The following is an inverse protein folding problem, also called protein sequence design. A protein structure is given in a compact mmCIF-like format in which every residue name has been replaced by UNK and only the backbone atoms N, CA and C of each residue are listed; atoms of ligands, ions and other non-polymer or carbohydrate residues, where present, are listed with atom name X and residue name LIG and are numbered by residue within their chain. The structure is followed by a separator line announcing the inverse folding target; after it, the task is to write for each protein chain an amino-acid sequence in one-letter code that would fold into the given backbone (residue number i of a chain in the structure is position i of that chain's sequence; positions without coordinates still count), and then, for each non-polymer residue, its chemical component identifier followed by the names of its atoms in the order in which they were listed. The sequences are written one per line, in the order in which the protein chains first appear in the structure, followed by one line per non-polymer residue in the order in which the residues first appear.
data_IF_784361204599
#
_entry.id   IF_784361204599
#
_cell.length_a   1.000
_cell.length_b   1.000
_cell.length_c   1.000
_cell.angle_alpha   90.00
_cell.angle_beta   90.00
_cell.angle_gamma   90.00
#
_symmetry.space_group_name_H-M   'P 1'
#
loop_
_entity.id
_entity.type
_entity.pdbx_description
1 polymer ?
#
# COMPACT_ATOMS: atom_id res chain seq x y z
N UNK A 1 -50.43 29.52 -1.34
CA UNK A 1 -49.03 28.87 -0.74
C UNK A 1 -48.31 29.28 -2.08
N UNK A 2 -47.34 30.50 -1.86
CA UNK A 2 -46.27 30.58 -2.76
C UNK A 2 -45.71 29.79 -2.55
N UNK A 3 -45.00 29.01 -3.57
CA UNK A 3 -43.29 28.35 -3.33
C UNK A 3 -42.64 29.50 -3.56
N UNK A 4 -41.09 29.44 -2.31
CA UNK A 4 -40.31 29.96 -2.31
C UNK A 4 -39.53 29.20 -2.97
N UNK A 5 -39.18 30.01 -4.32
CA UNK A 5 -38.31 29.68 -4.93
C UNK A 5 -37.23 30.37 -4.62
N UNK A 6 -35.65 29.52 -4.47
CA UNK A 6 -34.48 30.13 -3.90
C UNK A 6 -34.03 30.72 -4.96
N UNK A 7 -33.33 31.95 -4.54
CA UNK A 7 -32.53 32.87 -5.54
C UNK A 7 -31.21 32.28 -5.70
N UNK A 8 -31.09 32.24 -6.74
CA UNK A 8 -30.23 32.05 -7.55
C UNK A 8 -29.63 33.55 -7.74
N UNK A 9 -28.58 33.92 -7.63
CA UNK A 9 -28.08 35.75 -7.65
C UNK A 9 -28.33 35.97 -8.74
N UNK A 10 -29.27 36.72 -9.12
CA UNK A 10 -29.66 37.97 -10.33
C UNK A 10 -29.32 38.98 -10.28
N UNK A 11 -27.94 38.52 -11.18
CA UNK A 11 -26.97 39.06 -11.86
C UNK A 11 -27.07 38.32 -13.57
N UNK A 12 -27.25 38.98 -14.84
CA UNK A 12 -27.32 38.74 -15.66
C UNK A 12 -26.37 37.80 -16.38
N UNK A 13 -25.25 38.25 -15.70
CA UNK A 13 -24.08 36.95 -15.86
C UNK A 13 -24.11 35.28 -15.29
N UNK A 14 -24.73 35.39 -13.99
CA UNK A 14 -24.79 33.93 -13.39
C UNK A 14 -26.23 33.19 -14.01
N UNK A 15 -27.21 33.35 -14.48
CA UNK A 15 -27.84 32.79 -15.17
C UNK A 15 -27.47 32.00 -16.12
N UNK A 16 -26.49 32.90 -17.43
CA UNK A 16 -25.78 31.47 -18.67
C UNK A 16 -24.96 31.12 -18.13
N UNK A 17 -24.10 31.27 -17.14
CA UNK A 17 -23.40 30.04 -16.58
C UNK A 17 -23.78 28.59 -15.99
N UNK A 18 -25.21 28.64 -15.80
CA UNK A 18 -25.70 27.28 -15.21
C UNK A 18 -26.29 26.35 -16.63
N UNK A 19 -26.39 27.34 -17.81
CA UNK A 19 -27.49 26.16 -18.93
C UNK A 19 -26.11 25.89 -19.79
N UNK A 20 -24.69 26.60 -19.66
CA UNK A 20 -23.72 26.04 -20.11
C UNK A 20 -23.03 24.62 -19.15
N UNK A 21 -23.77 24.10 -18.71
CA UNK A 21 -23.09 23.24 -17.11
C UNK A 21 -24.04 22.04 -17.85
N UNK A 22 -25.54 21.75 -18.14
CA UNK A 22 -26.06 20.91 -18.44
C UNK A 22 -25.56 20.10 -19.84
N UNK A 23 -24.89 20.32 -20.42
CA UNK A 23 -24.52 19.61 -21.61
C UNK A 23 -23.11 18.68 -21.32
N UNK A 24 -22.41 19.34 -20.47
CA UNK A 24 -21.30 18.46 -19.91
C UNK A 24 -21.59 17.69 -18.40
N UNK A 25 -23.08 17.24 -18.37
CA UNK A 25 -23.47 16.58 -17.22
C UNK A 25 -22.91 15.18 -17.53
N UNK A 26 -23.34 14.68 -18.47
CA UNK A 26 -22.84 13.21 -19.61
C UNK A 26 -21.15 12.66 -19.06
N UNK A 27 -20.86 14.06 -19.52
CA UNK A 27 -19.11 13.97 -19.21
C UNK A 27 -18.26 13.31 -17.99
N UNK A 28 -19.04 14.41 -17.50
CA UNK A 28 -18.56 14.36 -15.89
C UNK A 28 -19.17 13.21 -15.40
N UNK A 29 -20.40 12.50 -15.70
CA UNK A 29 -21.09 11.32 -15.42
C UNK A 29 -19.78 10.04 -15.71
N UNK A 30 -19.90 10.30 -16.70
CA UNK A 30 -18.76 9.33 -17.24
C UNK A 30 -17.09 9.13 -16.68
N UNK A 31 -16.49 10.30 -16.74
CA UNK A 31 -15.12 10.26 -15.78
C UNK A 31 -15.32 9.96 -14.53
N UNK A 32 -16.57 10.56 -14.12
CA UNK A 32 -16.71 10.04 -12.20
C UNK A 32 -16.64 8.10 -12.25
N UNK A 33 -17.68 7.73 -13.23
CA UNK A 33 -17.32 6.25 -13.76
C UNK A 33 -16.44 5.73 -13.60
N UNK A 34 -15.71 6.08 -14.83
CA UNK A 34 -14.28 5.44 -15.35
C UNK A 34 -13.12 5.70 -13.87
N UNK A 35 -13.50 6.51 -13.56
CA UNK A 35 -12.19 6.86 -12.26
C UNK A 35 -12.57 5.91 -10.83
N UNK A 36 -13.93 5.94 -10.43
CA UNK A 36 -14.56 4.79 -9.40
C UNK A 36 -14.09 3.48 -9.73
N UNK A 37 -14.52 2.78 -11.53
CA UNK A 37 -14.14 1.95 -11.83
C UNK A 37 -12.66 1.43 -11.50
N UNK A 38 -10.93 2.37 -11.62
CA UNK A 38 -9.72 2.51 -11.83
C UNK A 38 -9.86 2.33 -10.41
N UNK A 39 -10.29 3.39 -9.55
CA UNK A 39 -10.38 3.23 -7.97
C UNK A 39 -10.59 1.88 -7.32
N UNK A 40 -11.62 1.55 -7.71
CA UNK A 40 -12.22 -0.14 -7.21
C UNK A 40 -11.29 -0.82 -7.84
N UNK A 41 -10.48 -1.40 -8.89
CA UNK A 41 -9.66 -2.01 -9.67
C UNK A 41 -8.39 -2.32 -8.89
N UNK A 42 -7.99 -0.84 -8.66
CA UNK A 42 -6.84 -0.50 -8.09
C UNK A 42 -6.82 -1.24 -6.48
N UNK A 43 -8.19 -0.81 -5.43
CA UNK A 43 -8.61 -1.48 -4.32
C UNK A 43 -8.92 -2.79 -4.16
N UNK A 44 -9.27 -3.65 -4.86
CA UNK A 44 -9.42 -4.72 -4.84
C UNK A 44 -8.40 -5.45 -5.17
N UNK A 45 -7.53 -5.08 -5.91
CA UNK A 45 -5.90 -5.84 -6.34
C UNK A 45 -4.94 -5.80 -5.41
N UNK A 46 -5.58 -4.45 -4.31
CA UNK A 46 -4.28 -4.06 -3.37
C UNK A 46 -4.83 -4.77 -2.06
N UNK A 47 -6.44 -4.92 -1.56
CA UNK A 47 -6.62 -5.47 -0.78
C UNK A 47 -6.61 -6.68 -0.29
N UNK A 48 -6.64 -7.27 -1.49
CA UNK A 48 -6.21 -9.19 -1.70
C UNK A 48 -4.74 -9.33 -1.58
N UNK A 49 -3.70 -8.33 -1.97
CA UNK A 49 -2.07 -8.80 -2.05
C UNK A 49 -1.44 -8.35 -0.67
N UNK A 50 -2.42 -7.09 0.12
CA UNK A 50 -1.51 -6.26 0.79
C UNK A 50 -2.30 -6.60 2.34
N UNK A 51 -3.54 -6.82 2.61
CA UNK A 51 -3.71 -7.01 3.18
C UNK A 51 -3.22 -8.14 4.23
N UNK A 52 -2.05 -8.73 4.11
CA UNK A 52 -1.02 -9.78 4.89
C UNK A 52 -0.44 -8.85 5.85
N UNK A 53 -0.82 -9.34 7.26
CA UNK A 53 -0.15 -8.86 8.35
C UNK A 53 1.19 -8.49 8.35
N UNK A 54 2.04 -9.18 7.53
CA UNK A 54 3.22 -9.79 7.47
C UNK A 54 4.18 -8.09 6.34
N UNK A 55 3.13 -7.79 5.44
CA UNK A 55 3.78 -6.55 4.73
C UNK A 55 3.17 -5.19 5.71
N UNK A 56 2.33 -5.19 6.33
CA UNK A 56 1.85 -3.84 7.62
C UNK A 56 2.97 -3.75 8.17
N UNK A 57 3.08 -5.18 9.33
CA UNK A 57 4.63 -4.87 10.28
C UNK A 57 5.36 -4.77 9.42
N UNK A 58 6.25 -4.85 8.49
CA UNK A 58 7.76 -4.45 8.12
C UNK A 58 7.51 -3.49 7.43
N UNK A 59 6.62 -3.01 6.44
CA UNK A 59 6.57 -1.93 5.92
C UNK A 59 5.54 -0.77 6.60
N UNK A 60 5.81 -0.66 7.83
CA UNK A 60 4.55 0.08 8.57
C UNK A 60 3.45 1.28 7.49
N UNK A 61 2.83 0.34 7.23
CA UNK A 61 2.01 0.52 5.75
C UNK A 61 2.21 1.42 4.95
N UNK A 62 3.14 1.62 4.56
CA UNK A 62 4.01 2.36 3.06
C UNK A 62 3.60 2.17 2.22
N UNK A 63 3.34 0.89 1.34
CA UNK A 63 2.88 0.55 0.29
C UNK A 63 1.09 1.17 0.17
N UNK A 64 0.45 0.61 1.29
CA UNK A 64 -0.58 1.30 1.24
C UNK A 64 -0.54 2.82 1.56
N UNK A 65 0.01 2.99 1.98
CA UNK A 65 0.11 4.86 2.04
C UNK A 65 -0.12 5.49 0.37
N UNK A 66 1.32 4.73 -0.47
CA UNK A 66 1.48 5.22 -1.78
C UNK A 66 0.13 5.01 -2.75
N UNK A 67 -0.55 3.63 -2.32
CA UNK A 67 -1.98 3.61 -3.13
C UNK A 67 -2.39 4.82 -2.67
N UNK A 68 -3.02 4.94 -1.64
CA UNK A 68 -4.17 5.67 -1.14
C UNK A 68 -3.85 7.02 -1.81
N UNK A 69 -2.01 7.74 -1.90
CA UNK A 69 -1.98 8.73 -2.10
C UNK A 69 -2.25 9.04 -3.80
N UNK A 70 -2.04 7.13 -4.82
CA UNK A 70 -2.03 7.51 -6.19
C UNK A 70 -3.66 7.89 -6.72
N UNK A 71 -4.63 7.01 -5.74
CA UNK A 71 -6.18 7.19 -5.38
C UNK A 71 -6.40 8.73 -5.17
N UNK A 72 -6.04 9.24 -4.16
CA UNK A 72 -6.36 10.89 -3.97
C UNK A 72 -6.17 11.54 -5.27
N UNK A 73 -4.56 11.19 -5.56
CA UNK A 73 -4.16 12.18 -7.12
C UNK A 73 -5.56 12.30 -7.90
N UNK A 74 -6.02 10.53 -8.33
CA UNK A 74 -7.27 10.73 -8.86
C UNK A 74 -8.40 11.38 -9.24
N UNK A 75 -8.98 11.50 -7.62
CA UNK A 75 -9.86 12.21 -7.12
C UNK A 75 -10.04 13.95 -7.29
N UNK A 76 -8.55 14.29 -6.74
CA UNK A 76 -8.56 15.49 -6.69
C UNK A 76 -8.73 16.37 -8.75
N UNK A 77 -9.13 15.37 -9.36
CA UNK A 77 -8.83 15.80 -10.97
C UNK A 77 -10.17 16.11 -11.22
N UNK A 78 -11.05 15.64 -10.24
CA UNK A 78 -12.69 16.18 -10.48
C UNK A 78 -12.77 16.98 -10.12
N UNK A 79 -12.71 17.98 -8.93
CA UNK A 79 -13.04 19.31 -8.36
C UNK A 79 -12.20 19.96 -8.81
N UNK A 80 -10.57 19.89 -9.14
CA UNK A 80 -9.87 20.59 -10.12
C UNK A 80 -10.31 21.04 -11.52
N UNK A 81 -10.88 20.00 -12.47
CA UNK A 81 -11.57 20.77 -13.77
C UNK A 81 -12.88 21.61 -13.65
N UNK A 82 -13.35 21.17 -12.54
CA UNK A 82 -14.52 21.92 -11.97
C UNK A 82 -14.16 23.33 -11.58
N UNK A 83 -13.37 23.63 -11.17
CA UNK A 83 -12.64 24.78 -10.78
C UNK A 83 -12.22 25.39 -12.09
N UNK A 84 -11.36 25.10 -13.02
CA UNK A 84 -10.59 25.48 -14.07
C UNK A 84 -11.96 26.42 -15.18
N UNK A 85 -13.17 25.27 -14.92
CA UNK A 85 -14.27 25.39 -16.00
C UNK A 85 -14.98 26.79 -15.24
N UNK A 86 -15.45 26.72 -14.13
CA UNK A 86 -16.22 27.46 -13.56
C UNK A 86 -15.24 28.98 -13.66
N UNK A 87 -13.86 29.60 -13.51
CA UNK A 87 -13.33 30.32 -13.37
C UNK A 87 -13.38 31.21 -14.94
N UNK A 88 -13.77 30.61 -15.77
CA UNK A 88 -13.74 31.47 -17.03
C UNK A 88 -12.52 32.10 -17.81
N UNK A 89 -11.53 31.24 -17.30
CA UNK A 89 -9.67 31.98 -17.50
C UNK A 89 -9.64 31.84 -19.21
N UNK A 90 -8.77 32.75 -19.09
CA UNK A 90 -8.12 33.41 -20.90
C UNK A 90 -7.59 31.84 -20.88
N UNK A 91 -7.55 31.30 -22.01
CA UNK A 91 -6.99 30.12 -22.37
C UNK A 91 -5.16 30.41 -22.32
N UNK A 92 -4.36 31.06 -21.94
CA UNK A 92 -3.44 30.91 -21.30
C UNK A 92 -2.83 30.73 -20.01
N UNK A 93 -3.63 31.31 -19.59
CA UNK A 93 -3.97 30.91 -17.88
C UNK A 93 -4.24 29.81 -18.03
N UNK A 94 -5.38 29.22 -18.04
CA UNK A 94 -5.79 27.53 -18.24
C UNK A 94 -4.76 26.89 -18.42
N UNK A 95 -4.01 26.92 -19.46
CA UNK A 95 -3.07 26.33 -19.92
C UNK A 95 -1.70 26.11 -18.62
N UNK A 96 -1.56 27.10 -18.50
CA UNK A 96 -0.56 27.22 -17.18
C UNK A 96 -1.17 26.21 -16.02
N UNK A 97 -2.25 26.72 -15.72
CA UNK A 97 -2.96 26.24 -14.47
C UNK A 97 -2.92 24.62 -14.42
N UNK A 98 -3.35 24.05 -15.37
CA UNK A 98 -3.51 22.62 -15.81
C UNK A 98 -2.10 21.99 -16.06
N UNK A 99 -1.16 22.24 -16.59
CA UNK A 99 0.08 22.00 -16.72
C UNK A 99 0.43 22.01 -15.41
N UNK A 100 0.61 23.25 -14.83
CA UNK A 100 1.55 23.20 -13.52
C UNK A 100 0.77 22.48 -12.33
N UNK A 101 -0.55 21.83 -12.33
CA UNK A 101 -1.01 20.75 -11.59
C UNK A 101 -0.95 19.69 -12.02
N UNK A 102 -1.39 18.95 -13.22
CA UNK A 102 -0.88 17.87 -13.56
C UNK A 102 0.78 17.33 -13.92
N UNK A 103 1.37 18.58 -14.08
CA UNK A 103 2.96 18.25 -13.63
C UNK A 103 3.64 17.85 -11.84
N UNK A 104 2.89 18.62 -11.08
CA UNK A 104 2.77 18.42 -9.75
C UNK A 104 2.37 17.24 -8.86
N UNK A 105 0.86 16.69 -9.40
CA UNK A 105 0.37 15.62 -9.47
C UNK A 105 1.40 14.26 -9.83
N UNK A 106 2.27 14.43 -11.01
CA UNK A 106 2.87 13.57 -11.32
C UNK A 106 4.10 13.71 -11.10
N UNK A 107 4.61 14.43 -10.35
CA UNK A 107 6.27 14.95 -9.68
C UNK A 107 5.84 13.97 -8.04
N UNK A 108 4.39 14.11 -7.73
CA UNK A 108 4.31 14.05 -6.34
C UNK A 108 3.99 11.92 -6.06
N UNK A 109 3.30 11.69 -7.61
CA UNK A 109 3.40 10.16 -7.38
C UNK A 109 4.71 9.71 -7.64
N UNK A 110 5.50 9.96 -8.77
CA UNK A 110 6.95 9.49 -8.78
C UNK A 110 7.13 9.49 -7.85
N UNK A 111 7.37 10.93 -6.87
CA UNK A 111 8.18 10.80 -5.47
C UNK A 111 7.88 10.06 -4.97
N UNK A 112 6.60 9.41 -4.18
CA UNK A 112 6.20 8.41 -3.37
C UNK A 112 6.42 7.25 -4.08
N UNK A 113 6.55 6.69 -5.18
CA UNK A 113 6.50 5.59 -5.71
C UNK A 113 8.10 5.33 -5.72
N UNK A 114 9.01 6.51 -5.91
CA UNK A 114 10.23 5.92 -5.71
C UNK A 114 10.62 5.86 -3.98
N UNK A 115 10.51 6.70 -3.19
CA UNK A 115 10.39 6.58 -1.59
C UNK A 115 9.76 4.76 -1.17
N UNK A 116 8.61 4.46 -1.54
CA UNK A 116 7.99 3.46 -1.05
C UNK A 116 9.20 2.09 -1.86
N UNK A 117 9.88 2.44 -3.14
CA UNK A 117 11.05 1.36 -3.78
C UNK A 117 11.65 1.24 -2.98
N UNK A 118 12.48 2.45 -2.23
CA UNK A 118 13.60 2.39 -1.56
C UNK A 118 13.18 1.36 -0.24
N UNK A 119 11.93 2.09 0.35
CA UNK A 119 12.14 1.44 1.62
C UNK A 119 11.72 0.24 1.52
N UNK A 120 10.80 -0.25 0.59
CA UNK A 120 10.75 -1.58 0.32
C UNK A 120 12.24 -2.62 0.34
N UNK A 121 12.47 -2.12 -0.37
CA UNK A 121 14.07 -2.37 -1.19
C UNK A 121 15.28 -2.49 0.56
N UNK A 122 14.87 -1.39 1.68
CA UNK A 122 15.97 -1.39 2.49
C UNK A 122 15.36 -2.65 3.38
N UNK A 123 14.10 -2.68 3.74
CA UNK A 123 13.59 -4.04 4.51
C UNK A 123 13.43 -5.22 3.75
N UNK A 124 13.20 -5.60 2.48
CA UNK A 124 13.96 -7.02 1.55
C UNK A 124 15.53 -6.93 2.65
N UNK A 125 16.15 -6.13 2.15
CA UNK A 125 17.84 -6.72 2.38
C UNK A 125 17.98 -6.71 3.93
N UNK A 126 17.25 -6.40 5.35
CA UNK A 126 17.35 -6.79 6.06
C UNK A 126 16.49 -7.94 6.20
N UNK A 127 15.67 -8.21 6.01
CA UNK A 127 15.05 -10.37 6.28
C UNK A 127 16.01 -10.63 5.05
N UNK A 128 16.79 -10.19 4.03
CA UNK A 128 17.52 -11.38 3.37
C UNK A 128 18.49 -11.33 3.44
N UNK A 129 18.95 -10.25 3.73
CA UNK A 129 20.22 -10.29 3.75
C UNK A 129 20.92 -10.38 5.39
N UNK A 130 20.25 -9.48 6.23
CA UNK A 130 20.59 -9.01 7.19
C UNK A 130 20.51 -9.61 8.48
N UNK A 131 19.11 -10.64 8.37
CA UNK A 131 18.36 -11.05 9.16
C UNK A 131 19.48 -11.86 10.17
N UNK A 132 19.14 -11.19 11.44
CA UNK A 132 19.55 -11.46 12.80
C UNK A 132 20.78 -10.80 13.27
N UNK A 133 21.05 -10.15 12.46
CA UNK A 133 22.39 -9.16 12.45
C UNK A 133 21.38 -7.62 13.59
N UNK A 134 20.58 -7.32 13.58
CA UNK A 134 19.76 -6.20 14.12
C UNK A 134 18.14 -6.09 14.25
N UNK A 135 17.70 -4.86 14.69
CA UNK A 135 16.59 -4.62 14.93
C UNK A 135 15.60 -5.73 15.72
N UNK A 136 14.15 -5.50 14.53
CA UNK A 136 13.32 -6.82 15.08
C UNK A 136 13.48 -8.05 14.05
N UNK A 137 14.30 -8.27 13.30
CA UNK A 137 14.69 -9.72 12.70
C UNK A 137 16.21 -10.52 14.14
N UNK A 138 16.65 -9.79 14.24
CA UNK A 138 17.55 -10.39 15.65
C UNK A 138 16.42 -10.62 16.97
N UNK A 139 15.15 -10.31 17.17
CA UNK A 139 14.66 -9.91 18.40
C UNK A 139 13.36 -11.24 18.12
N UNK A 140 13.35 -11.10 16.82
CA UNK A 140 12.07 -12.73 16.50
C UNK A 140 13.11 -13.98 16.79
N UNK A 141 14.66 -13.65 15.79
CA UNK A 141 15.01 -14.99 16.06
C UNK A 141 15.53 -15.26 17.01
N UNK A 142 15.69 -14.71 18.14
CA UNK A 142 16.09 -14.37 19.65
C UNK A 142 15.07 -15.20 20.28
N UNK A 143 13.21 -14.75 20.17
CA UNK A 143 12.61 -15.33 20.88
C UNK A 143 12.31 -17.02 19.98
N UNK A 144 12.69 -17.68 18.53
CA UNK A 144 12.13 -18.76 18.30
C UNK A 144 13.69 -19.71 18.65
N UNK A 145 14.86 -19.18 18.91
CA UNK A 145 15.77 -19.30 19.58
C UNK A 145 15.75 -20.22 21.07
N UNK A 146 15.14 -19.27 21.78
CA UNK A 146 14.43 -19.59 23.33
C UNK A 146 13.32 -20.84 23.19
N UNK A 147 12.67 -20.40 22.64
CA UNK A 147 11.19 -21.20 22.18
C UNK A 147 11.90 -23.14 21.63
N UNK A 148 12.68 -22.46 20.53
CA UNK A 148 13.56 -23.80 20.18
C UNK A 148 14.18 -24.83 21.63
N UNK A 149 15.04 -24.05 22.23
CA UNK A 149 15.42 -24.76 23.32
C UNK A 149 14.86 -25.60 24.17
N UNK A 150 13.39 -24.62 24.81
CA UNK A 150 11.91 -25.31 25.28
C UNK A 150 11.92 -26.47 24.71
N UNK A 151 11.64 -26.59 23.29
CA UNK A 151 10.97 -27.56 22.37
C UNK A 151 11.91 -28.91 22.01
N UNK A 152 13.55 -28.61 22.15
CA UNK A 152 13.85 -29.77 22.06
C UNK A 152 14.32 -29.84 23.63
N UNK A 153 13.85 -29.38 24.70
CA UNK A 153 14.27 -30.21 25.98
C UNK A 153 12.54 -31.07 25.91
N UNK A 154 11.55 -30.98 25.35
CA UNK A 154 10.48 -31.32 25.34
C UNK A 154 9.64 -32.55 24.29
N UNK A 155 10.68 -32.51 23.30
CA UNK A 155 10.16 -33.38 22.14
C UNK A 155 11.44 -33.47 21.00
N UNK A 156 12.56 -34.28 20.94
CA UNK A 156 13.53 -34.22 20.39
C UNK A 156 13.52 -34.66 18.88
N UNK A 157 12.37 -35.31 18.72
CA UNK A 157 12.14 -35.97 17.71
C UNK A 157 10.79 -35.03 17.27
N UNK A 158 10.01 -33.98 17.83
CA UNK A 158 9.60 -32.82 16.70
C UNK A 158 8.24 -32.92 16.54
N UNK A 159 7.86 -34.24 17.15
CA UNK A 159 6.51 -35.04 16.36
C UNK A 159 5.10 -34.28 16.55
N UNK A 160 4.77 -33.03 17.64
CA UNK A 160 3.89 -32.52 18.29
C UNK A 160 4.25 -30.68 18.19
N UNK A 161 3.48 -30.52 17.90
CA UNK A 161 3.57 -28.50 17.71
C UNK A 161 4.20 -27.99 19.27
N UNK A 162 5.11 -27.07 19.22
CA UNK A 162 5.24 -26.23 20.38
C UNK A 162 4.39 -26.05 21.63
N UNK A 163 3.11 -25.59 21.34
CA UNK A 163 2.18 -25.34 22.21
C UNK A 163 1.81 -26.69 22.83
N UNK A 164 1.83 -27.64 22.71
CA UNK A 164 1.83 -29.08 23.45
C UNK A 164 3.23 -29.49 24.36
N UNK A 165 3.75 -28.56 24.49
CA UNK A 165 5.03 -28.47 25.29
C UNK A 165 4.56 -28.45 26.62
N UNK A 166 4.66 -29.51 28.13
CA UNK A 166 3.96 -28.47 29.02
C UNK A 166 5.10 -27.60 30.07
N UNK A 167 6.19 -27.26 29.64
CA UNK A 167 7.04 -27.04 29.91
C UNK A 167 6.86 -24.91 29.00
N UNK A 168 6.39 -24.94 28.42
CA UNK A 168 5.97 -23.58 27.54
C UNK A 168 5.96 -22.39 28.17
N UNK A 169 5.11 -22.93 29.54
CA UNK A 169 4.48 -21.85 30.13
C UNK A 169 4.77 -20.21 30.34
N UNK A 170 3.40 -20.00 29.08
CA UNK A 170 3.15 -18.61 28.48
C UNK A 170 3.24 -17.37 29.26
N UNK A 171 2.27 -17.65 30.70
CA UNK A 171 2.38 -17.00 31.59
C UNK A 171 3.78 -16.45 31.96
N UNK A 172 4.82 -16.95 32.20
CA UNK A 172 6.32 -16.58 32.36
C UNK A 172 6.97 -15.38 31.09
N UNK A 173 6.41 -15.88 30.22
CA UNK A 173 6.62 -14.78 28.95
C UNK A 173 6.66 -13.40 28.87
N UNK A 174 7.61 -12.76 28.80
CA UNK A 174 7.46 -10.86 28.80
C UNK A 174 6.46 -11.25 27.52
N UNK A 175 5.26 -10.01 27.92
CA UNK A 175 4.01 -9.50 26.66
C UNK A 175 4.20 -9.67 25.34
N UNK A 176 6.32 -8.98 25.30
CA UNK A 176 6.41 -8.70 23.95
C UNK A 176 6.99 -9.94 23.19
N UNK A 177 7.71 -10.85 24.10
CA UNK A 177 7.76 -12.17 23.55
C UNK A 177 6.63 -12.74 22.67
N UNK A 178 5.52 -13.07 23.54
CA UNK A 178 4.32 -13.66 23.44
C UNK A 178 4.35 -13.35 21.94
N UNK A 179 4.13 -11.90 21.86
CA UNK A 179 3.37 -11.54 20.43
C UNK A 179 4.37 -11.71 18.92
N UNK A 180 5.59 -11.86 19.71
CA UNK A 180 6.67 -12.38 18.69
C UNK A 180 6.40 -13.91 18.10
N UNK A 181 6.53 -14.85 19.28
CA UNK A 181 5.95 -16.09 19.35
C UNK A 181 4.51 -16.32 18.75
N UNK A 182 3.80 -15.46 18.50
CA UNK A 182 2.33 -15.50 18.10
C UNK A 182 2.83 -15.41 16.25
N UNK A 183 3.49 -14.20 16.58
CA UNK A 183 3.82 -13.91 15.13
C UNK A 183 5.14 -15.24 14.20
N UNK A 184 5.48 -15.49 14.62
CA UNK A 184 6.55 -16.47 14.41
C UNK A 184 5.52 -18.04 13.95
N UNK A 185 4.47 -17.97 14.44
CA UNK A 185 3.42 -19.44 14.84
C UNK A 185 2.73 -18.74 12.91
N UNK A 186 1.92 -17.86 12.91
CA UNK A 186 1.47 -17.19 11.93
C UNK A 186 2.30 -17.60 10.42
N UNK A 187 3.76 -16.81 10.98
CA UNK A 187 4.78 -16.74 9.78
C UNK A 187 5.24 -18.72 9.33
N UNK A 188 5.31 -18.93 10.38
CA UNK A 188 5.41 -20.42 9.94
C UNK A 188 4.50 -21.13 9.17
N UNK A 189 3.24 -21.03 9.48
CA UNK A 189 2.39 -21.11 8.88
C UNK A 189 1.84 -20.83 7.73
N UNK A 190 1.71 -19.54 7.04
CA UNK A 190 1.21 -18.97 6.03
C UNK A 190 2.79 -19.29 4.96
N UNK A 191 4.05 -19.60 5.49
CA UNK A 191 5.06 -19.31 4.58
C UNK A 191 5.35 -21.46 4.24
N UNK A 192 5.24 -21.71 5.18
CA UNK A 192 5.46 -23.19 5.12
C UNK A 192 7.02 -23.32 5.52
N UNK A 193 7.52 -22.06 6.29
CA UNK A 193 8.83 -21.69 6.84
C UNK A 193 9.25 -22.63 8.35
N UNK A 194 10.69 -22.28 8.89
CA UNK A 194 10.89 -23.12 9.77
C UNK A 194 11.95 -22.02 10.30
N UNK A 195 12.42 -21.52 11.44
CA UNK A 195 12.96 -20.55 11.90
C UNK A 195 13.09 -19.02 11.30
N UNK A 196 12.99 -18.33 12.18
CA UNK A 196 13.21 -16.64 11.35
C UNK A 196 14.38 -16.47 10.31
N UNK A 197 15.40 -16.34 10.67
CA UNK A 197 16.80 -16.23 10.20
C UNK A 197 17.39 -17.54 9.54
N UNK A 198 17.56 -18.48 10.24
CA UNK A 198 18.37 -20.06 10.06
C UNK A 198 17.64 -20.67 9.54
N UNK A 199 18.70 -20.98 8.44
CA UNK A 199 18.25 -22.05 7.63
C UNK A 199 18.26 -23.68 7.85
N UNK A 200 17.54 -24.39 7.37
CA UNK A 200 17.69 -26.13 7.66
C UNK A 200 16.99 -26.44 8.91
N UNK A 201 16.68 -25.76 9.66
CA UNK A 201 16.07 -25.82 11.02
C UNK A 201 14.39 -26.61 11.01
N UNK A 202 14.28 -27.32 12.03
CA UNK A 202 12.73 -27.73 11.97
C UNK A 202 12.05 -26.65 12.43
N UNK A 203 10.67 -26.87 12.15
CA UNK A 203 9.28 -26.37 12.19
C UNK A 203 9.11 -26.18 13.66
N UNK A 204 8.71 -25.37 14.29
CA UNK A 204 8.14 -24.99 15.70
C UNK A 204 7.05 -25.85 16.14
N UNK A 205 5.54 -25.16 14.76
CA UNK A 205 4.35 -25.17 15.27
C UNK A 205 3.93 -25.87 13.90
N UNK A 206 4.51 -26.21 12.75
CA UNK A 206 3.91 -27.18 11.58
C UNK A 206 4.34 -28.95 11.92
N UNK A 207 3.77 -29.52 11.56
CA UNK A 207 4.02 -31.11 11.59
C UNK A 207 4.60 -31.67 10.24
N UNK A 208 4.80 -30.47 9.27
CA UNK A 208 4.65 -31.30 7.76
C UNK A 208 6.28 -31.40 7.42
N UNK A 209 6.56 -32.16 7.09
CA UNK A 209 7.55 -33.09 6.54
C UNK A 209 8.71 -32.10 5.06
N UNK A 210 7.77 -31.26 4.91
CA UNK A 210 8.12 -30.47 3.23
C UNK A 210 8.28 -29.16 3.62
N UNK A 211 9.15 -28.28 3.85
CA UNK A 211 9.13 -26.93 4.24
C UNK A 211 10.22 -26.30 3.73
N UNK A 212 10.47 -25.36 3.19
CA UNK A 212 10.93 -24.13 2.86
C UNK A 212 12.61 -24.63 3.43
N UNK A 213 13.75 -24.79 2.75
CA UNK A 213 15.15 -24.91 3.50
C UNK A 213 15.66 -23.41 3.79
N UNK A 214 14.46 -22.29 3.31
CA UNK A 214 15.19 -21.00 3.68
C UNK A 214 14.19 -20.45 4.96
N UNK A 215 14.65 -19.76 6.12
CA UNK A 215 14.29 -19.04 6.82
C UNK A 215 13.19 -18.38 6.64
N UNK A 216 12.15 -18.28 7.52
CA UNK A 216 10.50 -17.71 7.13
C UNK A 216 11.42 -15.82 7.11
N UNK A 217 12.12 -15.16 7.25
CA UNK A 217 12.03 -14.27 6.82
C UNK A 217 12.67 -13.92 5.36
N UNK A 218 12.74 -15.13 4.27
CA UNK A 218 13.37 -15.12 3.01
C UNK A 218 12.00 -14.83 2.48
N UNK A 219 10.53 -15.28 2.90
CA UNK A 219 9.48 -15.09 1.98
C UNK A 219 8.65 -14.22 2.57
N UNK A 220 8.51 -13.77 3.76
CA UNK A 220 8.45 -12.00 4.02
C UNK A 220 8.88 -11.71 3.33
N UNK A 221 10.27 -11.46 3.39
CA UNK A 221 10.80 -10.13 2.27
C UNK A 221 10.55 -10.26 0.76
N UNK A 222 9.90 -11.33 0.31
CA UNK A 222 9.66 -11.84 -0.83
C UNK A 222 8.40 -11.17 -1.15
N UNK A 223 7.41 -11.10 -0.27
CA UNK A 223 6.15 -10.82 -0.18
C UNK A 223 6.15 -9.46 0.48
N UNK A 224 6.77 -8.97 0.53
CA UNK A 224 7.45 -6.86 1.09
C UNK A 224 7.47 -6.88 0.08
N UNK A 225 8.92 -7.42 -0.61
CA UNK A 225 9.48 -7.20 -1.92
C UNK A 225 8.00 -6.86 -3.11
N UNK A 226 7.26 -8.31 -3.40
CA UNK A 226 6.20 -7.97 -4.27
C UNK A 226 5.19 -7.33 -4.42
N UNK A 227 4.38 -6.73 -3.00
CA UNK A 227 3.73 -5.70 -2.75
C UNK A 227 4.31 -4.32 -3.04
N UNK A 228 5.83 -4.18 -2.37
CA UNK A 228 6.05 -3.07 -2.23
C UNK A 228 6.50 -1.99 -3.99
N UNK A 229 6.72 -3.41 -4.35
CA UNK A 229 6.66 -3.04 -6.24
C UNK A 229 5.73 -2.80 -6.91
N UNK A 230 4.51 -3.67 -6.62
CA UNK A 230 3.36 -3.38 -6.74
C UNK A 230 2.22 -2.09 -6.64
N UNK A 231 2.95 -1.73 -5.60
CA UNK A 231 2.43 -0.33 -5.43
C UNK A 231 3.28 0.53 -5.75
N UNK A 232 4.49 0.71 -5.94
CA UNK A 232 5.29 1.57 -6.58
C UNK A 232 5.06 1.53 -8.00
N UNK A 233 5.01 0.17 -8.78
CA UNK A 233 4.51 0.64 -10.33
C UNK A 233 2.83 1.13 -10.16
N UNK A 234 2.02 1.13 -9.72
CA UNK A 234 0.52 1.90 -9.76
C UNK A 234 0.77 3.64 -9.49
N UNK A 235 1.59 3.63 -8.72
CA UNK A 235 2.10 5.34 -8.54
C UNK A 235 2.50 5.97 -8.96
N UNK A 236 3.71 4.90 -9.71
CA UNK A 236 4.83 5.48 -10.74
C UNK A 236 4.30 5.48 -12.05
N UNK A 237 3.54 4.89 -12.66
CA UNK A 237 2.98 4.37 -13.88
C UNK A 237 1.33 5.84 -14.20
N UNK A 238 0.35 5.95 -12.80
CA UNK A 238 -0.01 7.03 -12.53
C UNK A 238 0.50 8.53 -12.75
N UNK A 239 1.95 8.78 -11.80
CA UNK A 239 2.47 9.84 -12.15
C UNK A 239 2.78 9.99 -13.03
N UNK A 240 3.53 8.87 -14.05
CA UNK A 240 3.74 9.46 -15.29
C UNK A 240 2.42 9.92 -16.11
N UNK A 241 1.27 8.94 -15.73
CA UNK A 241 0.42 9.42 -16.50
C UNK A 241 0.13 11.19 -16.74
N UNK A 242 0.12 11.67 -15.46
CA UNK A 242 -0.51 12.96 -14.79
C UNK A 242 0.32 13.62 -15.44
N UNK A 243 2.06 13.43 -15.14
CA UNK A 243 3.33 14.39 -15.65
C UNK A 243 2.83 14.41 -17.48
N UNK A 244 2.82 13.65 -18.35
CA UNK A 244 2.60 13.52 -19.49
C UNK A 244 0.68 14.53 -19.69
N UNK A 245 0.10 14.23 -18.92
CA UNK A 245 -0.76 15.26 -19.71
C UNK A 245 -0.45 16.44 -19.12
N UNK A 246 -0.05 16.93 -18.35
CA UNK A 246 1.10 18.53 -17.67
C UNK A 246 1.81 18.98 -19.43
N UNK A 247 2.37 18.07 -19.87
CA UNK A 247 3.53 18.19 -20.97
C UNK A 247 2.56 18.44 -22.14
N UNK A 248 1.77 17.67 -22.57
CA UNK A 248 1.02 17.68 -23.46
C UNK A 248 -0.09 19.17 -23.96
N UNK A 249 -0.79 19.33 -22.12
CA UNK A 249 -1.38 21.23 -22.49
C UNK A 249 -0.57 21.93 -21.95
N UNK A 250 0.86 21.49 -21.93
CA UNK A 250 1.65 22.81 -22.30
C UNK A 250 2.06 23.20 -23.72
N UNK A 251 1.49 21.83 -24.44
CA UNK A 251 2.12 22.31 -26.15
C UNK A 251 0.45 22.35 -26.97
N UNK A 252 -0.56 21.70 -26.74
CA UNK A 252 -1.22 22.05 -27.33
C UNK A 252 -1.67 23.61 -27.27
N UNK A 253 -2.09 24.57 -28.72
CA UNK A 253 -2.34 25.49 -28.76
C UNK A 253 -3.73 25.98 -28.84
N UNK A 254 -4.68 25.16 -28.61
CA UNK A 254 -6.08 25.57 -27.94
C UNK A 254 -6.60 24.61 -26.99
N UNK A 255 -6.28 25.04 -26.03
CA UNK A 255 -6.78 24.30 -24.79
C UNK A 255 -7.63 25.23 -24.04
#
# INVERSE_FOLDING_TARGET
MPKKTRGCLQGGVGAKLCEHCKDHEQLWIFYAVVLAILTLIVFFDTGTNFASEHVRIWCQGFPIYTEWAALGALLLVAPFASIVHCMQLSQAKTRVLVTSFFSVLGIVCIGLAALNLRQTYLTMAELRKDCGKAGLTKEIEAVWQRADDIYTECDRARQKPLFKCPNLHLDKWKPADRALLEYLEETESDFHCSAFCQKDQQPLFLRQKKISKNGCAWHVGGRVALAGRAASVVAGSMGLFFFAIGLIAAFLPNL
#
